data_IF_778737533758
#
_entry.id   IF_778737533758
#
_cell.length_a   1.000
_cell.length_b   1.000
_cell.length_c   1.000
_cell.angle_alpha   90.00
_cell.angle_beta   90.00
_cell.angle_gamma   90.00
#
_symmetry.space_group_name_H-M   'P 1'
#
loop_
_entity.id
_entity.type
_entity.pdbx_description
1 polymer ?
#
# COMPACT_ATOMS: atom_id res chain seq x y z
N UNK A 1 29.62 16.36 4.15
CA UNK A 1 28.90 16.48 6.06
C UNK A 1 27.60 15.75 5.92
N UNK A 2 27.85 15.13 6.42
CA UNK A 2 26.78 13.99 6.39
C UNK A 2 25.37 14.47 7.42
N UNK A 3 24.13 14.45 6.80
CA UNK A 3 23.35 14.96 7.72
C UNK A 3 22.69 14.10 8.86
N UNK A 4 23.23 14.29 10.46
CA UNK A 4 22.35 14.15 11.07
C UNK A 4 21.13 13.34 10.81
N UNK A 5 20.95 11.98 11.32
CA UNK A 5 19.34 11.58 10.36
C UNK A 5 18.68 11.66 11.96
N UNK A 6 17.88 12.62 12.00
CA UNK A 6 16.89 12.75 12.97
C UNK A 6 15.91 11.56 13.23
N UNK A 7 16.10 10.71 13.91
CA UNK A 7 15.11 9.58 14.01
C UNK A 7 13.64 10.33 14.14
N UNK A 8 13.06 9.61 13.52
CA UNK A 8 11.82 10.57 13.33
C UNK A 8 10.75 9.46 14.46
N UNK A 9 9.61 9.87 15.21
CA UNK A 9 8.82 9.26 15.83
C UNK A 9 8.53 7.59 15.17
N UNK A 10 7.94 8.08 13.41
CA UNK A 10 7.39 7.09 12.71
C UNK A 10 8.64 7.35 11.81
N UNK A 11 9.30 5.93 11.79
CA UNK A 11 10.61 5.81 10.31
C UNK A 11 9.75 5.38 8.98
N UNK A 12 10.06 5.94 7.87
CA UNK A 12 9.31 5.81 6.82
C UNK A 12 10.47 6.55 5.68
N UNK A 13 10.34 6.40 4.12
CA UNK A 13 10.62 6.97 2.94
C UNK A 13 9.51 7.84 2.33
N UNK A 14 10.38 9.25 2.47
CA UNK A 14 8.75 9.71 1.46
C UNK A 14 8.69 9.84 -0.05
N UNK A 15 7.57 9.65 -0.39
CA UNK A 15 7.05 9.79 -1.23
C UNK A 15 6.29 10.62 -1.96
N UNK A 16 5.96 11.22 -3.20
CA UNK A 16 4.47 11.76 -3.77
C UNK A 16 3.89 10.60 -3.93
N UNK A 17 2.48 10.48 -3.83
CA UNK A 17 1.55 9.75 -4.24
C UNK A 17 0.14 10.61 -4.29
N UNK A 18 -0.56 9.74 -4.77
CA UNK A 18 -2.00 10.03 -5.27
C UNK A 18 -2.78 9.16 -3.73
N UNK A 19 -4.05 9.86 -3.68
CA UNK A 19 -4.67 9.76 -2.42
C UNK A 19 -5.34 7.75 -2.43
N UNK A 20 -5.16 7.88 -3.89
CA UNK A 20 -5.47 6.28 -3.91
C UNK A 20 -5.03 5.08 -3.78
N UNK A 21 -3.55 5.29 -3.61
CA UNK A 21 -2.06 5.26 -3.78
C UNK A 21 -1.76 5.08 -2.50
N UNK A 22 -2.05 5.94 -1.43
CA UNK A 22 -1.73 6.33 -0.26
C UNK A 22 -3.09 5.15 0.94
N UNK A 23 -4.00 5.34 0.03
CA UNK A 23 -5.58 4.47 0.52
C UNK A 23 -5.13 2.75 0.07
N UNK A 24 -4.47 2.61 -0.46
CA UNK A 24 -4.66 1.16 -0.65
C UNK A 24 -3.03 0.39 -0.38
N UNK A 25 -2.23 1.67 0.17
CA UNK A 25 -1.21 0.77 0.80
C UNK A 25 -1.08 0.52 1.96
N UNK A 26 -2.32 1.10 2.99
CA UNK A 26 -2.66 0.73 3.66
C UNK A 26 -3.27 -0.39 3.81
N UNK A 27 -4.45 -0.52 2.83
CA UNK A 27 -5.08 -1.59 2.91
C UNK A 27 -4.73 -3.41 2.78
N UNK A 28 -3.42 -3.59 1.75
CA UNK A 28 -2.69 -4.45 1.06
C UNK A 28 -2.32 -4.91 2.41
N UNK A 29 -1.62 -3.58 3.37
CA UNK A 29 -0.80 -4.22 4.64
C UNK A 29 -1.62 -4.78 5.73
N UNK A 30 -2.68 -4.12 5.85
CA UNK A 30 -3.74 -4.59 7.00
C UNK A 30 -5.00 -5.85 6.95
N UNK A 31 -5.42 -6.36 5.35
CA UNK A 31 -6.25 -6.63 4.49
C UNK A 31 -5.65 -8.42 3.87
N UNK A 32 -6.71 -9.17 4.90
CA UNK A 32 -5.81 -10.38 3.70
C UNK A 32 -7.02 -10.78 2.62
N UNK A 33 -8.01 -10.04 2.45
CA UNK A 33 -8.77 -10.08 0.91
C UNK A 33 -9.43 -8.99 0.49
N UNK A 34 -9.64 -9.02 -1.17
CA UNK A 34 -10.52 -7.37 -1.03
C UNK A 34 -11.13 -7.61 -2.34
N UNK A 35 -12.48 -8.07 -2.35
CA UNK A 35 -13.86 -7.85 -2.81
C UNK A 35 -13.88 -5.84 -3.78
N UNK A 36 -13.56 -6.37 -5.11
CA UNK A 36 -13.37 -5.14 -5.93
C UNK A 36 -14.29 -5.03 -7.03
N UNK A 37 -14.72 -3.69 -7.28
CA UNK A 37 -15.83 -3.38 -8.50
C UNK A 37 -16.14 -2.16 -9.24
N UNK A 38 -15.31 -2.09 -10.86
CA UNK A 38 -14.52 -1.02 -10.99
C UNK A 38 -15.94 0.04 -11.13
N UNK A 39 -15.36 1.14 -10.61
CA UNK A 39 -16.34 2.65 -10.45
C UNK A 39 -15.51 3.82 -10.26
N UNK A 40 -15.50 4.89 -11.39
CA UNK A 40 -14.93 5.68 -11.29
C UNK A 40 -15.21 6.79 -9.81
N UNK A 41 -14.20 7.39 -9.10
CA UNK A 41 -12.93 7.44 -9.50
C UNK A 41 -11.85 6.57 -8.84
N UNK A 42 -12.46 5.11 -7.99
CA UNK A 42 -12.04 3.91 -7.40
C UNK A 42 -11.56 2.78 -8.05
N UNK A 43 -11.49 2.65 -9.35
CA UNK A 43 -10.92 1.78 -10.31
C UNK A 43 -9.59 1.50 -10.13
N UNK A 44 -8.53 2.66 -10.01
CA UNK A 44 -7.19 2.21 -9.66
C UNK A 44 -6.89 1.59 -8.58
N UNK A 45 -7.57 1.44 -7.10
CA UNK A 45 -7.66 0.87 -5.82
C UNK A 45 -7.47 -0.75 -6.32
N UNK A 46 -8.32 -0.91 -6.89
CA UNK A 46 -8.80 -2.10 -7.33
C UNK A 46 -7.97 -2.72 -8.07
N UNK A 47 -6.90 -2.14 -9.08
CA UNK A 47 -5.74 -2.07 -10.29
C UNK A 47 -5.10 -2.56 -9.23
N UNK A 48 -4.47 -1.85 -8.06
CA UNK A 48 -3.33 -1.56 -7.44
C UNK A 48 -3.40 -2.68 -6.60
N UNK A 49 -4.58 -3.53 -6.23
CA UNK A 49 -4.31 -4.38 -5.03
C UNK A 49 -4.43 -5.88 -5.97
N UNK A 50 -5.00 -6.07 -7.06
CA UNK A 50 -4.31 -7.18 -8.00
C UNK A 50 -3.02 -6.85 -8.51
N UNK A 51 -1.97 -5.88 -8.64
CA UNK A 51 -0.82 -6.03 -9.03
C UNK A 51 -0.35 -6.47 -7.68
N UNK A 52 -0.34 -5.58 -6.73
CA UNK A 52 0.35 -5.77 -5.35
C UNK A 52 0.16 -7.34 -5.21
N UNK A 53 -0.48 -8.24 -5.55
CA UNK A 53 -0.91 -9.98 -4.92
C UNK A 53 -0.18 -10.53 -5.79
N UNK A 54 -0.58 -10.17 -7.32
CA UNK A 54 0.39 -10.94 -8.20
C UNK A 54 2.25 -10.87 -8.62
N UNK A 55 2.40 -9.74 -7.42
CA UNK A 55 3.71 -9.52 -6.99
C UNK A 55 3.91 -10.49 -5.75
N UNK A 56 3.19 -10.81 -5.41
CA UNK A 56 3.57 -11.97 -4.36
C UNK A 56 3.09 -11.14 -2.78
N UNK A 57 3.12 -10.02 -3.13
CA UNK A 57 2.57 -8.92 -1.52
C UNK A 57 2.24 -9.62 -0.26
N UNK A 58 3.24 -9.38 1.15
CA UNK A 58 3.00 -10.19 1.89
C UNK A 58 2.63 -9.01 2.94
N UNK A 59 0.83 -9.29 3.59
CA UNK A 59 0.88 -8.61 4.48
C UNK A 59 1.50 -8.41 5.99
N UNK A 60 0.85 -7.71 6.85
CA UNK A 60 1.43 -7.60 8.75
C UNK A 60 1.46 -8.92 8.78
N UNK A 61 0.36 -9.45 8.45
CA UNK A 61 0.17 -10.65 8.89
C UNK A 61 0.76 -12.13 8.42
N UNK A 62 1.80 -12.15 7.52
CA UNK A 62 2.44 -12.76 7.24
C UNK A 62 1.35 -13.66 5.93
N UNK A 63 1.05 -13.32 5.66
CA UNK A 63 -0.06 -13.92 4.47
C UNK A 63 -0.31 -13.39 3.04
N UNK A 64 -0.35 -13.99 2.31
CA UNK A 64 -0.23 -13.31 0.64
C UNK A 64 -1.58 -12.72 0.64
N UNK A 65 -2.14 -11.52 -0.09
CA UNK A 65 -3.24 -10.93 -0.43
C UNK A 65 -3.72 -11.91 -1.41
N UNK A 66 -5.73 -11.66 -1.30
CA UNK A 66 -6.08 -12.70 -1.77
C UNK A 66 -7.49 -11.80 -2.62
#
# INVERSE_FOLDING_TARGET
MAKEQKAFKYPGSRSAMDGNTAAIMCERESTDAAGAYPITPSTQMGEFWAEAAAAGHINISGRPLI
#
